data_IF_680669270364
#
_entry.id   IF_680669270364
#
_cell.length_a   1.000
_cell.length_b   1.000
_cell.length_c   1.000
_cell.angle_alpha   90.00
_cell.angle_beta   90.00
_cell.angle_gamma   90.00
#
_symmetry.space_group_name_H-M   'P 1'
#
loop_
_entity.id
_entity.type
_entity.pdbx_description
1 polymer ?
#
# COMPACT_ATOMS: atom_id res chain seq x y z
N UNK A 1 -15.92 35.62 -0.63
CA UNK A 1 -14.84 35.69 0.08
C UNK A 1 -13.84 34.88 -0.94
N UNK A 2 -13.00 35.08 -1.19
CA UNK A 2 -12.81 33.84 -2.48
C UNK A 2 -11.48 32.69 -2.06
N UNK A 3 -11.79 31.84 -1.89
CA UNK A 3 -11.25 30.47 -2.06
C UNK A 3 -10.10 31.30 -2.87
N UNK A 4 -8.94 30.88 -2.48
CA UNK A 4 -7.32 30.88 -2.91
C UNK A 4 -7.55 29.51 -3.39
N UNK A 5 -7.74 28.56 -4.46
CA UNK A 5 -7.07 27.40 -4.97
C UNK A 5 -5.74 27.34 -5.49
N UNK A 6 -4.65 27.02 -4.46
CA UNK A 6 -3.49 26.92 -4.40
C UNK A 6 -3.10 25.52 -5.10
N UNK A 7 -2.36 24.77 -5.99
CA UNK A 7 -1.40 24.75 -6.15
C UNK A 7 -1.18 22.68 -5.78
N UNK A 8 -2.29 21.51 -6.33
CA UNK A 8 -1.43 20.79 -6.90
C UNK A 8 -1.78 21.14 -8.57
N UNK A 9 -0.79 22.03 -9.13
CA UNK A 9 -0.72 22.49 -10.31
C UNK A 9 -0.66 20.65 -11.59
N UNK A 10 -1.09 20.71 -12.34
CA UNK A 10 -0.66 19.22 -12.61
C UNK A 10 0.76 19.23 -13.15
N UNK A 11 0.58 18.01 -12.23
CA UNK A 11 1.96 16.91 -12.38
C UNK A 11 1.83 16.38 -13.29
N UNK A 12 2.60 16.04 -14.22
CA UNK A 12 2.26 15.27 -15.75
C UNK A 12 3.30 14.28 -14.81
N UNK A 13 2.20 13.21 -14.18
CA UNK A 13 2.80 12.12 -13.21
C UNK A 13 2.84 11.07 -14.27
N UNK A 14 3.71 10.33 -14.22
CA UNK A 14 3.95 8.80 -15.10
C UNK A 14 4.01 7.96 -14.14
N UNK A 15 2.87 6.95 -14.04
CA UNK A 15 2.03 6.08 -13.57
C UNK A 15 3.18 4.93 -14.62
N UNK A 16 3.66 5.01 -15.15
CA UNK A 16 4.91 3.33 -15.70
C UNK A 16 5.25 2.52 -14.31
N UNK A 17 5.51 3.45 -13.45
CA UNK A 17 6.29 2.91 -11.88
C UNK A 17 5.12 2.30 -11.24
N UNK A 18 3.78 2.67 -11.24
CA UNK A 18 2.78 2.37 -10.43
C UNK A 18 2.16 0.93 -11.73
N UNK A 19 2.10 0.97 -12.93
CA UNK A 19 1.94 0.14 -13.89
C UNK A 19 2.53 -1.15 -13.50
N UNK A 20 3.38 -1.07 -13.27
CA UNK A 20 5.08 -2.24 -13.24
C UNK A 20 5.05 -3.21 -11.86
N UNK A 21 4.56 -1.91 -10.85
CA UNK A 21 4.03 -2.55 -9.51
C UNK A 21 3.03 -3.64 -9.37
N UNK A 22 1.86 -2.86 -10.16
CA UNK A 22 0.41 -3.99 -10.46
C UNK A 22 0.78 -5.08 -10.91
N UNK A 23 1.80 -5.23 -11.76
CA UNK A 23 1.76 -6.09 -12.76
C UNK A 23 2.88 -7.40 -12.09
N UNK A 24 3.48 -6.72 -10.89
CA UNK A 24 3.96 -8.03 -9.83
C UNK A 24 3.15 -8.87 -9.24
N UNK A 25 3.26 -10.14 -9.28
CA UNK A 25 2.79 -11.46 -8.47
C UNK A 25 3.36 -11.21 -7.09
N UNK A 26 2.59 -11.29 -5.98
CA UNK A 26 3.27 -10.98 -4.86
C UNK A 26 2.37 -11.32 -4.11
N UNK A 27 0.98 -11.99 -3.64
CA UNK A 27 0.54 -12.25 -2.68
C UNK A 27 1.46 -12.32 -1.45
N UNK A 28 0.13 -12.15 -0.38
CA UNK A 28 0.42 -11.97 1.09
C UNK A 28 1.02 -13.99 1.21
N UNK A 29 2.72 -13.47 1.81
CA UNK A 29 3.31 -14.60 1.97
C UNK A 29 4.35 -15.08 0.49
N UNK A 30 4.51 -15.01 -0.26
CA UNK A 30 5.11 -14.76 -1.29
C UNK A 30 5.51 -13.22 -1.86
N UNK A 31 5.83 -12.37 -1.14
CA UNK A 31 6.54 -11.08 -1.77
C UNK A 31 8.29 -11.02 -2.02
N UNK A 32 8.27 -12.31 -2.63
CA UNK A 32 9.95 -11.86 -3.06
C UNK A 32 10.28 -11.47 -4.27
N UNK A 33 9.05 -11.50 -5.49
CA UNK A 33 9.68 -11.08 -6.58
C UNK A 33 9.46 -9.42 -6.40
N UNK A 34 8.45 -8.72 -5.39
CA UNK A 34 8.13 -7.23 -4.89
C UNK A 34 9.68 -7.03 -4.54
N UNK A 35 9.87 -7.31 -3.04
CA UNK A 35 11.32 -7.05 -2.64
C UNK A 35 12.48 -6.82 -3.73
N UNK A 36 12.85 -7.96 -4.86
CA UNK A 36 12.99 -8.19 -6.00
C UNK A 36 13.12 -6.76 -6.82
N UNK A 37 12.37 -6.82 -7.34
CA UNK A 37 12.10 -5.53 -7.85
C UNK A 37 12.24 -4.16 -7.31
N UNK A 38 11.36 -3.75 -5.89
CA UNK A 38 12.11 -2.65 -4.72
C UNK A 38 13.82 -2.22 -4.80
N UNK A 39 14.28 -3.58 -4.71
CA UNK A 39 15.67 -3.72 -4.64
C UNK A 39 16.41 -2.89 -5.43
N UNK A 40 16.24 -3.84 -7.07
CA UNK A 40 16.48 -3.18 -8.05
C UNK A 40 16.04 -1.96 -8.49
N UNK A 41 15.21 -1.52 -8.00
CA UNK A 41 14.42 -0.28 -8.75
C UNK A 41 15.51 1.27 -7.65
N UNK A 42 15.49 0.45 -6.35
CA UNK A 42 16.23 1.54 -5.51
C UNK A 42 17.51 1.67 -5.59
N UNK A 43 18.45 0.41 -6.28
CA UNK A 43 19.60 0.39 -6.54
C UNK A 43 19.99 1.57 -7.89
N UNK A 44 18.90 1.33 -8.80
CA UNK A 44 19.35 2.30 -9.88
C UNK A 44 18.96 3.36 -9.59
N UNK A 45 18.06 3.84 -8.76
CA UNK A 45 17.17 5.45 -8.72
C UNK A 45 17.69 6.34 -7.21
N UNK A 46 18.44 5.31 -6.55
CA UNK A 46 18.75 6.16 -5.29
C UNK A 46 20.18 6.96 -5.35
N UNK A 47 20.66 6.72 -6.18
CA UNK A 47 21.80 7.78 -6.55
C UNK A 47 21.77 9.09 -7.17
N UNK A 48 20.27 8.89 -7.68
CA UNK A 48 19.63 11.01 -7.91
C UNK A 48 18.69 11.22 -6.74
N UNK A 49 18.49 10.05 -5.92
CA UNK A 49 17.43 11.29 -4.88
C UNK A 49 18.46 12.24 -3.97
N UNK A 50 17.90 12.95 -3.34
CA UNK A 50 18.39 13.58 -2.71
C UNK A 50 18.75 13.61 -1.51
N UNK A 51 18.83 11.90 -0.92
CA UNK A 51 19.90 11.34 0.20
C UNK A 51 19.82 10.08 -0.36
N UNK A 52 20.75 9.34 -0.80
CA UNK A 52 20.89 7.61 -0.97
C UNK A 52 20.82 6.89 0.38
N UNK A 53 19.84 6.00 0.56
CA UNK A 53 19.00 5.63 1.78
C UNK A 53 20.04 4.73 2.39
N UNK A 54 20.68 4.13 3.73
CA UNK A 54 20.21 3.13 4.21
C UNK A 54 19.68 1.58 3.40
N UNK A 55 20.12 1.39 2.83
CA UNK A 55 19.07 -0.12 2.73
C UNK A 55 19.26 -1.54 3.80
N UNK A 56 18.16 -1.69 4.48
CA UNK A 56 18.52 -2.78 5.59
C UNK A 56 17.65 -3.77 5.53
N UNK A 57 17.82 -5.33 5.08
CA UNK A 57 17.41 -6.16 4.53
C UNK A 57 18.07 -7.62 5.57
N UNK A 58 17.63 -8.47 5.24
CA UNK A 58 18.07 -9.76 5.65
C UNK A 58 17.38 -10.74 6.00
N UNK A 59 17.57 -11.93 6.61
CA UNK A 59 16.68 -13.10 7.40
C UNK A 59 15.86 -12.53 8.53
N UNK A 60 16.17 -11.91 9.23
CA UNK A 60 15.53 -11.27 10.66
C UNK A 60 14.57 -10.28 10.16
N UNK A 61 14.27 -9.83 8.66
CA UNK A 61 13.12 -9.23 8.15
C UNK A 61 12.40 -10.05 7.33
N UNK A 62 12.61 -10.71 7.09
CA UNK A 62 12.01 -11.73 5.71
C UNK A 62 12.19 -10.96 4.27
N UNK A 63 10.80 -11.05 4.19
CA UNK A 63 11.02 -10.07 2.87
C UNK A 63 10.60 -8.68 2.68
N UNK A 64 10.80 -8.39 4.41
CA UNK A 64 10.80 -6.91 4.49
C UNK A 64 11.86 -6.09 3.80
N UNK A 65 11.69 -4.98 3.61
CA UNK A 65 12.69 -4.03 3.25
C UNK A 65 12.25 -1.97 4.30
N UNK A 66 13.62 -2.25 5.17
CA UNK A 66 13.79 -0.70 5.21
C UNK A 66 15.02 0.50 4.38
N UNK A 67 14.28 1.49 4.48
CA UNK A 67 15.18 2.13 4.11
C UNK A 67 14.93 3.92 5.07
N UNK A 68 16.66 3.65 5.38
CA UNK A 68 16.87 4.52 6.05
C UNK A 68 17.67 6.03 5.81
N UNK A 69 16.89 6.95 5.93
CA UNK A 69 17.28 8.43 5.61
C UNK A 69 17.73 9.41 6.73
N UNK A 70 19.44 9.81 6.82
CA UNK A 70 19.49 10.83 7.58
C UNK A 70 19.89 10.35 8.95
N UNK A 71 18.90 11.66 9.81
CA UNK A 71 18.70 11.17 10.99
C UNK A 71 16.85 11.11 11.39
N UNK A 72 16.45 9.88 11.56
CA UNK A 72 14.85 9.54 11.11
C UNK A 72 14.44 9.74 11.91
N UNK A 73 13.14 10.15 12.31
CA UNK A 73 12.19 10.62 13.57
C UNK A 73 10.85 10.05 13.39
N UNK A 74 10.42 9.76 11.77
CA UNK A 74 8.74 9.10 11.55
C UNK A 74 9.47 8.44 10.65
N UNK A 75 8.34 7.25 10.33
CA UNK A 75 8.79 6.12 9.62
C UNK A 75 7.29 6.29 8.47
N UNK A 76 7.48 5.93 6.91
CA UNK A 76 6.20 5.40 6.44
C UNK A 76 6.35 3.95 6.54
N UNK A 77 5.03 3.54 6.87
CA UNK A 77 4.95 1.86 6.35
C UNK A 77 4.05 2.06 4.98
N UNK A 78 4.16 0.79 4.29
CA UNK A 78 3.27 0.55 2.92
C UNK A 78 3.54 -0.78 2.97
N UNK A 79 2.69 -1.57 3.13
CA UNK A 79 2.25 -3.11 2.52
C UNK A 79 2.88 -3.24 0.99
N UNK A 80 3.36 -4.49 0.56
CA UNK A 80 3.84 -4.79 -0.89
C UNK A 80 3.54 -5.84 -0.80
N UNK A 81 2.55 -6.98 -0.10
CA UNK A 81 1.41 -7.69 -0.20
C UNK A 81 0.32 -7.41 -1.33
N UNK A 82 -0.37 -8.59 -1.50
CA UNK A 82 -1.61 -8.21 -2.29
C UNK A 82 -2.44 -9.29 -1.68
N UNK A 83 -3.44 -9.52 -1.86
CA UNK A 83 -5.01 -10.42 -2.28
C UNK A 83 -4.16 -11.65 -2.86
N UNK A 84 -4.98 -12.82 -3.04
CA UNK A 84 -4.86 -13.83 -3.89
C UNK A 84 -5.54 -14.75 -3.56
N UNK A 85 -5.31 -16.33 -3.95
CA UNK A 85 -5.95 -17.53 -3.85
C UNK A 85 -4.83 -18.54 -3.55
N UNK A 86 -5.18 -19.16 -2.93
CA UNK A 86 -4.12 -20.74 -3.06
C UNK A 86 -4.68 -21.81 -3.43
N UNK A 87 -4.54 -22.54 -4.12
CA UNK A 87 -4.68 -23.49 -5.01
C UNK A 87 -4.61 -25.01 -3.63
N UNK A 88 -6.30 -25.10 -3.89
CA UNK A 88 -6.33 -26.22 -2.50
C UNK A 88 -6.44 -27.32 -3.99
N UNK A 89 -7.05 -28.81 -3.38
CA UNK A 89 -7.53 -29.78 -3.94
C UNK A 89 -8.99 -29.96 -4.42
N UNK A 90 -9.58 -30.60 -5.40
CA UNK A 90 -10.35 -30.80 -6.26
C UNK A 90 -10.47 -29.44 -7.24
N UNK A 91 -9.72 -28.79 -7.45
CA UNK A 91 -9.77 -27.99 -8.09
C UNK A 91 -10.13 -25.99 -7.38
N UNK A 92 -10.55 -26.74 -6.39
CA UNK A 92 -10.86 -25.45 -5.28
C UNK A 92 -10.04 -24.86 -4.83
N UNK A 93 -9.62 -23.08 -4.20
CA UNK A 93 -9.46 -21.91 -3.93
C UNK A 93 -9.56 -21.82 -2.53
N UNK A 94 -8.42 -20.93 -1.88
CA UNK A 94 -8.78 -20.75 -0.49
C UNK A 94 -8.60 -19.14 -1.25
N UNK A 95 -8.96 -18.47 -0.61
CA UNK A 95 -8.58 -16.95 -0.39
C UNK A 95 -7.29 -16.26 0.46
N UNK A 96 -6.45 -15.61 -0.26
CA UNK A 96 -5.68 -14.92 0.42
C UNK A 96 -6.13 -13.13 0.92
N UNK A 97 -6.64 -12.92 1.86
CA UNK A 97 -6.67 -11.48 2.32
C UNK A 97 -8.12 -11.81 2.24
N UNK A 98 -9.17 -11.38 1.77
CA UNK A 98 -10.66 -11.04 1.18
C UNK A 98 -10.71 -10.24 -0.03
N UNK A 99 -10.20 -11.14 -0.89
CA UNK A 99 -10.35 -10.76 -2.29
C UNK A 99 -11.87 -10.63 -3.07
N UNK A 100 -12.49 -9.80 -3.58
CA UNK A 100 -13.91 -9.75 -4.32
C UNK A 100 -14.12 -11.35 -5.16
N UNK A 101 -14.81 -12.27 -5.15
CA UNK A 101 -14.65 -13.42 -5.83
C UNK A 101 -15.87 -13.25 -6.78
N UNK A 102 -15.98 -13.32 -8.26
CA UNK A 102 -16.92 -13.07 -8.81
C UNK A 102 -16.59 -13.72 -10.12
N UNK A 103 -17.61 -14.67 -10.42
CA UNK A 103 -17.90 -15.29 -11.58
C UNK A 103 -16.78 -15.00 -13.21
N UNK A 104 -15.84 -15.58 -13.36
CA UNK A 104 -15.24 -15.37 -14.69
C UNK A 104 -13.94 -14.46 -14.64
N UNK A 105 -13.66 -13.79 -13.04
CA UNK A 105 -12.88 -12.64 -12.68
C UNK A 105 -11.41 -13.82 -13.54
N UNK A 106 -10.43 -13.28 -14.34
CA UNK A 106 -8.95 -14.19 -14.70
C UNK A 106 -7.90 -13.95 -13.68
N UNK A 107 -7.61 -15.17 -13.21
CA UNK A 107 -6.82 -15.25 -12.47
C UNK A 107 -4.98 -16.14 -13.05
N UNK A 108 -4.09 -15.25 -12.69
CA UNK A 108 -2.87 -15.88 -13.05
C UNK A 108 -1.80 -16.41 -12.30
N UNK A 109 -1.23 -17.23 -12.37
CA UNK A 109 -0.05 -17.48 -11.48
C UNK A 109 0.99 -18.80 -12.62
N UNK A 110 1.58 -19.78 -11.81
CA UNK A 110 2.78 -20.36 -12.22
C UNK A 110 2.51 -21.46 -11.46
N UNK A 111 2.80 -23.00 -12.27
CA UNK A 111 3.28 -24.36 -10.97
C UNK A 111 4.16 -24.70 -11.93
N UNK A 112 5.37 -25.72 -11.33
CA UNK A 112 5.79 -26.77 -11.90
C UNK A 112 5.67 -27.45 -13.72
N UNK A 113 4.53 -26.95 -13.95
CA UNK A 113 3.79 -27.39 -14.85
C UNK A 113 4.00 -26.35 -15.80
N UNK A 114 4.32 -24.66 -15.68
CA UNK A 114 4.18 -23.56 -16.13
C UNK A 114 3.18 -22.99 -16.17
N UNK A 115 2.99 -21.54 -16.87
CA UNK A 115 2.32 -20.53 -16.94
C UNK A 115 0.82 -20.40 -16.43
N UNK A 116 -0.01 -20.11 -15.64
CA UNK A 116 -1.28 -19.97 -15.60
C UNK A 116 -2.20 -19.14 -15.78
N UNK A 117 -3.37 -19.10 -16.22
CA UNK A 117 -4.30 -18.08 -16.79
C UNK A 117 -5.83 -18.70 -16.75
N UNK A 118 -6.51 -18.68 -15.54
CA UNK A 118 -7.68 -19.21 -15.33
C UNK A 118 -8.78 -18.30 -14.95
N UNK A 119 -10.02 -18.72 -15.21
CA UNK A 119 -11.52 -18.51 -14.74
C UNK A 119 -11.77 -18.61 -13.71
N UNK A 120 -11.99 -17.30 -12.72
CA UNK A 120 -12.66 -18.00 -10.93
C UNK A 120 -13.56 -18.46 -11.39
N UNK A 121 -14.42 -19.10 -10.53
CA UNK A 121 -16.01 -19.39 -10.26
C UNK A 121 -16.02 -19.74 -8.65
N UNK A 122 -17.26 -19.09 -8.42
CA UNK A 122 -17.73 -18.86 -6.69
C UNK A 122 -19.46 -19.85 -7.12
N UNK A 123 -19.34 -20.77 -6.48
CA UNK A 123 -20.49 -21.65 -6.10
C UNK A 123 -20.84 -20.94 -4.63
N UNK A 124 -22.00 -20.13 -4.53
CA UNK A 124 -22.61 -19.94 -3.03
C UNK A 124 -21.15 -19.71 -2.06
N UNK A 125 -20.13 -19.12 -2.28
CA UNK A 125 -18.80 -18.87 -1.27
C UNK A 125 -18.10 -19.94 -1.95
N UNK A 126 -18.19 -21.20 -2.14
CA UNK A 126 -17.52 -21.91 -2.84
C UNK A 126 -16.21 -21.64 -3.82
N UNK A 127 -15.06 -21.23 -3.40
CA UNK A 127 -14.35 -21.11 -4.60
C UNK A 127 -13.38 -22.04 -5.57
N UNK A 128 -13.66 -21.82 -6.85
CA UNK A 128 -13.10 -23.12 -7.87
C UNK A 128 -12.09 -22.21 -8.59
N UNK A 129 -11.21 -22.79 -9.65
CA UNK A 129 -10.77 -22.25 -10.86
C UNK A 129 -11.44 -23.25 -12.02
N UNK A 130 -11.75 -22.69 -13.17
CA UNK A 130 -11.57 -23.45 -14.44
C UNK A 130 -10.33 -23.37 -15.22
N UNK A 131 -9.46 -24.30 -15.69
CA UNK A 131 -8.62 -24.63 -15.92
C UNK A 131 -8.38 -26.10 -16.95
N UNK A 132 -7.45 -25.92 -17.62
CA UNK A 132 -7.82 -27.55 -19.03
C UNK A 132 -6.73 -28.27 -18.17
N UNK A 133 -6.26 -28.32 -17.01
CA UNK A 133 -5.56 -29.46 -15.67
C UNK A 133 -5.78 -28.84 -14.84
N UNK A 134 -5.33 -30.32 -14.01
CA UNK A 134 -5.28 -29.77 -12.44
C UNK A 134 -4.11 -28.89 -12.15
N UNK A 135 -4.29 -27.89 -11.34
CA UNK A 135 -3.32 -26.79 -10.98
C UNK A 135 -2.50 -27.67 -9.47
N UNK A 136 -0.78 -27.52 -9.62
CA UNK A 136 -0.38 -28.00 -8.13
C UNK A 136 -0.91 -27.30 -6.78
N UNK A 137 -1.35 -27.87 -5.98
CA UNK A 137 -1.71 -27.28 -4.65
C UNK A 137 -0.30 -26.80 -3.83
N UNK A 138 -0.75 -25.44 -3.25
CA UNK A 138 -0.28 -24.71 -2.73
C UNK A 138 0.15 -23.33 -3.86
N UNK A 139 -0.66 -23.24 -5.29
CA UNK A 139 -0.18 -22.62 -5.88
C UNK A 139 -0.55 -21.60 -5.92
N UNK A 140 -0.04 -19.96 -5.71
CA UNK A 140 -0.67 -19.06 -5.71
C UNK A 140 -1.27 -18.39 -7.00
N UNK A 141 -2.59 -18.24 -7.02
CA UNK A 141 -3.28 -17.21 -8.27
C UNK A 141 -3.92 -16.02 -8.27
N UNK A 142 -3.46 -14.62 -8.46
CA UNK A 142 -3.85 -13.52 -8.49
C UNK A 142 -4.66 -13.26 -9.97
N UNK A 143 -5.37 -11.90 -9.63
CA UNK A 143 -5.96 -11.27 -10.44
C UNK A 143 -4.65 -10.85 -11.59
N UNK A 144 -5.81 -11.49 -12.83
CA UNK A 144 -4.55 -10.44 -14.45
C UNK A 144 -5.04 -9.11 -14.02
N UNK A 145 -3.89 -8.31 -14.08
CA UNK A 145 -3.94 -7.13 -14.38
C UNK A 145 -4.46 -7.24 -15.59
N UNK A 146 -5.09 -5.60 -15.15
CA UNK A 146 -5.22 -4.67 -16.68
C UNK A 146 -5.63 -3.13 -16.05
N UNK A 147 -4.11 -2.63 -16.19
CA UNK A 147 -3.51 -1.29 -15.67
C UNK A 147 -4.23 -0.70 -17.20
N UNK A 148 -5.01 0.25 -16.91
CA UNK A 148 -5.51 1.16 -17.40
C UNK A 148 -5.43 2.81 -16.49
N UNK A 149 -5.44 3.75 -18.12
CA UNK A 149 -5.11 4.65 -17.65
C UNK A 149 -6.37 6.30 -18.36
N UNK A 150 -7.31 6.35 -17.32
CA UNK A 150 -8.09 7.67 -18.03
C UNK A 150 -7.42 9.06 -17.68
N UNK A 151 -8.02 10.07 -18.33
CA UNK A 151 -7.75 11.49 -18.22
C UNK A 151 -7.78 11.52 -16.16
N UNK A 152 -8.83 11.55 -15.66
CA UNK A 152 -8.69 11.49 -14.19
C UNK A 152 -8.53 10.22 -13.41
N UNK A 153 -8.13 9.07 -13.88
CA UNK A 153 -8.08 7.74 -12.95
C UNK A 153 -7.11 6.91 -13.62
N UNK A 154 -6.94 6.34 -12.35
CA UNK A 154 -5.88 5.18 -12.54
C UNK A 154 -6.56 4.36 -11.89
N UNK A 155 -6.94 2.89 -12.89
CA UNK A 155 -8.03 1.91 -12.46
C UNK A 155 -6.91 0.57 -13.17
N UNK A 156 -6.61 -0.45 -11.97
CA UNK A 156 -6.11 -1.84 -12.18
C UNK A 156 -6.64 -2.65 -10.54
N UNK A 157 -6.03 -3.95 -10.77
CA UNK A 157 -5.49 -4.90 -9.29
C UNK A 157 -4.92 -3.84 -8.60
N UNK A 158 -4.69 -4.26 -7.51
CA UNK A 158 -3.76 -4.07 -6.52
C UNK A 158 -3.24 -3.10 -6.41
N UNK A 159 -4.18 -1.79 -6.24
CA UNK A 159 -3.76 -0.38 -6.06
C UNK A 159 -3.58 -0.61 -4.66
N UNK A 160 -4.49 -1.06 -3.70
CA UNK A 160 -4.13 -1.86 -2.44
C UNK A 160 -2.89 -2.82 -2.45
N UNK A 161 -1.98 -2.53 -2.13
CA UNK A 161 -1.53 -1.14 -1.92
C UNK A 161 -0.37 -0.93 -2.75
N UNK A 162 -0.28 -1.32 -3.99
CA UNK A 162 0.85 -0.39 -4.75
C UNK A 162 0.68 0.90 -4.82
N UNK A 163 0.03 1.31 -4.76
CA UNK A 163 0.04 2.59 -4.59
C UNK A 163 0.74 3.79 -3.11
N UNK A 164 0.16 2.79 -2.18
CA UNK A 164 0.87 3.09 -1.22
C UNK A 164 2.79 3.01 -1.56
N UNK A 165 2.96 1.37 -1.72
CA UNK A 165 4.24 1.90 -2.35
C UNK A 165 5.00 2.59 -3.15
N UNK A 166 4.23 2.62 -4.12
CA UNK A 166 4.63 3.85 -5.09
C UNK A 166 4.87 5.69 -4.47
N UNK A 167 3.80 5.93 -3.73
CA UNK A 167 3.56 7.08 -2.83
C UNK A 167 5.12 7.14 -2.03
N UNK A 168 5.57 6.14 -1.71
CA UNK A 168 6.45 5.97 -0.93
C UNK A 168 8.14 6.37 -1.53
N UNK A 169 7.93 5.31 -2.47
CA UNK A 169 9.04 5.76 -3.60
C UNK A 169 9.01 7.19 -3.80
N UNK A 170 7.95 7.54 -4.39
CA UNK A 170 8.12 9.20 -4.99
C UNK A 170 8.61 9.85 -3.93
N UNK A 171 8.17 9.84 -2.43
CA UNK A 171 8.82 10.51 -1.10
C UNK A 171 9.86 10.48 -0.79
N UNK A 172 10.55 8.99 -1.55
CA UNK A 172 12.06 8.77 -1.12
C UNK A 172 12.57 9.58 -2.08
N UNK A 173 12.45 9.96 -3.18
CA UNK A 173 13.01 11.23 -4.04
C UNK A 173 13.85 12.35 -3.68
N UNK A 174 13.03 13.27 -2.55
CA UNK A 174 13.17 14.16 -1.67
C UNK A 174 13.33 14.03 -0.33
N UNK A 175 12.95 12.63 0.13
CA UNK A 175 13.69 12.43 2.12
C UNK A 175 14.79 12.85 1.76
N UNK A 176 14.76 13.05 3.28
CA UNK A 176 16.23 14.18 3.92
C UNK A 176 16.44 13.02 5.54
N UNK A 177 15.33 13.11 6.05
CA UNK A 177 15.12 12.27 7.07
C UNK A 177 14.24 11.50 7.58
N UNK A 178 14.14 10.61 7.55
CA UNK A 178 13.07 9.41 8.12
C UNK A 178 13.32 7.74 7.43
N UNK A 179 12.48 6.93 7.63
CA UNK A 179 12.36 5.55 7.58
C UNK A 179 10.97 5.51 6.12
N UNK A 180 11.78 4.58 5.54
CA UNK A 180 10.49 4.36 4.68
C UNK A 180 10.50 2.04 5.11
N UNK A 181 9.63 1.76 5.40
CA UNK A 181 9.31 0.42 5.64
C UNK A 181 8.29 -0.30 4.69
N UNK A 182 8.74 -1.00 3.97
CA UNK A 182 7.63 -1.91 3.45
C UNK A 182 7.82 -3.14 3.84
N UNK A 183 6.23 -3.17 4.11
CA UNK A 183 5.59 -4.51 5.37
C UNK A 183 5.74 -5.50 4.56
N UNK A 184 5.03 -6.87 5.02
CA UNK A 184 4.46 -7.92 4.53
C UNK A 184 3.44 -8.69 5.58
N UNK A 185 2.18 -9.36 4.85
CA UNK A 185 1.29 -9.62 4.85
C UNK A 185 0.37 -8.90 5.88
N UNK A 186 0.09 -7.82 5.53
CA UNK A 186 -0.83 -6.47 5.46
C UNK A 186 -2.37 -7.78 5.34
N UNK A 187 -2.46 -7.75 4.23
CA UNK A 187 -3.64 -8.75 4.00
C UNK A 187 -4.16 -10.18 4.43
N UNK A 188 -3.58 -10.44 5.31
CA UNK A 188 -3.41 -11.87 5.50
C UNK A 188 -3.44 -11.58 6.98
N UNK A 189 -3.48 -10.74 7.85
CA UNK A 189 -3.92 -10.55 9.48
C UNK A 189 -2.34 -10.25 9.97
N UNK A 190 -1.71 -9.15 9.29
CA UNK A 190 -0.27 -8.90 9.77
C UNK A 190 0.45 -9.62 9.97
N UNK A 191 1.74 -8.80 11.01
CA UNK A 191 3.05 -9.74 11.71
C UNK A 191 4.05 -9.11 11.50
N UNK A 192 4.57 -8.25 10.16
CA UNK A 192 5.76 -7.59 10.20
C UNK A 192 6.31 -6.82 10.44
N UNK A 193 5.12 -5.80 10.89
CA UNK A 193 5.51 -4.24 11.46
C UNK A 193 5.98 -4.33 12.91
N UNK A 194 5.85 -5.74 13.71
CA UNK A 194 6.10 -5.28 15.08
C UNK A 194 7.18 -6.04 15.19
N UNK A 195 8.21 -6.04 14.07
CA UNK A 195 9.71 -6.02 14.28
C UNK A 195 10.19 -5.42 13.60
N UNK A 196 9.91 -4.89 12.76
CA UNK A 196 9.98 -3.85 12.29
C UNK A 196 9.95 -2.46 13.13
N UNK A 197 8.89 -2.42 13.44
CA UNK A 197 9.04 -1.16 14.77
C UNK A 197 9.48 -1.79 15.74
N UNK A 198 9.52 -2.67 16.55
CA UNK A 198 11.43 -2.94 17.54
C UNK A 198 12.29 -2.75 16.72
N UNK A 199 12.64 -2.63 16.04
CA UNK A 199 14.08 -2.70 15.18
C UNK A 199 14.06 -1.40 14.81
N UNK A 200 13.61 -0.16 14.35
CA UNK A 200 13.31 1.27 14.40
C UNK A 200 13.61 1.64 15.51
N UNK A 201 12.58 1.19 16.74
CA UNK A 201 12.89 1.58 17.47
C UNK A 201 13.65 1.81 18.67
N UNK A 202 14.75 0.58 18.61
CA UNK A 202 15.53 0.09 19.52
C UNK A 202 16.81 0.98 18.52
N UNK A 203 17.54 0.93 17.33
CA UNK A 203 18.69 1.27 16.70
C UNK A 203 18.27 2.48 16.22
N UNK A 204 17.33 3.37 16.44
CA UNK A 204 17.01 4.67 15.81
C UNK A 204 16.37 5.59 16.45
N UNK A 205 15.43 5.29 17.68
CA UNK A 205 14.45 6.07 18.26
C UNK A 205 13.36 6.24 17.50
N UNK A 206 13.01 5.83 16.24
CA UNK A 206 11.91 6.34 15.90
C UNK A 206 10.54 5.82 16.56
N UNK A 207 9.48 6.45 16.99
CA UNK A 207 8.48 6.20 17.51
C UNK A 207 6.66 7.27 16.75
N UNK A 208 6.83 7.31 15.90
CA UNK A 208 5.74 7.92 14.93
C UNK A 208 5.79 7.33 13.58
N UNK A 209 4.38 6.82 13.12
CA UNK A 209 4.91 6.79 11.32
C UNK A 209 3.10 7.33 11.08
N UNK A 210 3.59 7.46 9.47
CA UNK A 210 2.76 7.46 8.59
C UNK A 210 2.10 6.30 7.89
N UNK A 211 0.84 5.77 7.70
CA UNK A 211 0.53 4.52 7.55
C UNK A 211 0.30 4.68 5.57
N UNK A 212 0.92 4.40 4.63
CA UNK A 212 0.66 5.07 3.32
C UNK A 212 -0.25 3.86 2.87
N UNK A 213 -1.58 4.12 2.31
CA UNK A 213 -2.21 3.54 1.92
C UNK A 213 -3.05 3.57 1.24
N UNK A 214 -4.44 3.13 0.91
CA UNK A 214 -5.31 3.22 0.07
C UNK A 214 -6.74 3.62 1.28
N UNK A 215 -7.81 4.03 0.64
CA UNK A 215 -8.88 4.45 1.90
C UNK A 215 -10.35 3.97 0.70
N UNK A 216 -11.12 3.92 1.36
CA UNK A 216 -12.37 3.82 0.68
C UNK A 216 -13.17 4.60 0.42
N UNK A 217 -13.91 4.76 -0.69
CA UNK A 217 -15.05 5.83 -1.15
C UNK A 217 -15.92 5.91 -0.39
N UNK A 218 -16.66 7.08 0.48
CA UNK A 218 -17.72 6.60 1.45
C UNK A 218 -18.49 7.94 1.17
N UNK A 219 -19.62 7.76 1.53
CA UNK A 219 -20.11 9.78 1.65
C UNK A 219 -20.04 10.59 2.51
N UNK A 220 -18.63 9.93 3.35
CA UNK A 220 -17.69 11.19 3.81
C UNK A 220 -16.31 11.61 3.29
N UNK A 221 -15.92 10.53 2.09
CA UNK A 221 -14.73 10.73 1.70
C UNK A 221 -14.51 10.65 0.23
N UNK A 222 -14.46 11.07 -0.63
CA UNK A 222 -14.93 11.05 -2.43
C UNK A 222 -13.61 11.11 -2.77
N UNK A 223 -13.42 10.29 -4.29
CA UNK A 223 -12.50 10.82 -5.47
C UNK A 223 -12.48 12.63 -5.92
N UNK A 224 -11.03 12.33 -5.92
CA UNK A 224 -11.11 13.84 -6.17
C UNK A 224 -11.03 15.37 -5.56
N UNK A 225 -11.03 14.82 -4.04
CA UNK A 225 -11.13 16.29 -2.93
C UNK A 225 -9.69 16.00 -2.28
N UNK A 226 -9.14 15.35 -2.76
CA UNK A 226 -7.48 15.26 -2.05
C UNK A 226 -7.32 13.99 -1.34
N UNK A 227 -6.11 13.98 -0.58
CA UNK A 227 -6.39 12.64 0.28
C UNK A 227 -6.70 12.56 1.25
N UNK A 228 -7.25 11.17 1.87
CA UNK A 228 -7.93 11.19 3.05
C UNK A 228 -6.43 11.18 4.46
N UNK A 229 -6.88 11.54 5.23
CA UNK A 229 -6.24 11.83 7.10
C UNK A 229 -7.11 11.06 7.68
N UNK A 230 -7.34 9.71 7.96
CA UNK A 230 -8.00 9.34 9.01
C UNK A 230 -7.81 9.43 10.44
N UNK A 231 -8.83 9.38 10.76
CA UNK A 231 -8.89 10.08 12.48
C UNK A 231 -9.30 8.85 13.46
N UNK A 232 -9.75 7.94 12.75
CA UNK A 232 -9.99 6.78 13.07
C UNK A 232 -10.28 5.60 12.13
N UNK A 233 -9.96 4.42 11.98
CA UNK A 233 -10.39 2.80 11.40
C UNK A 233 -11.39 2.29 12.64
N UNK A 234 -11.05 0.98 11.96
CA UNK A 234 -10.98 0.45 13.43
C UNK A 234 -10.58 0.44 14.51
N UNK A 235 -9.52 0.67 14.44
CA UNK A 235 -8.39 0.77 15.62
C UNK A 235 -8.45 2.59 15.78
N UNK A 236 -7.67 3.11 16.84
CA UNK A 236 -8.16 4.36 17.35
C UNK A 236 -6.16 5.26 17.83
N UNK A 237 -5.93 5.78 16.90
CA UNK A 237 -4.64 6.68 16.83
C UNK A 237 -4.49 7.58 17.86
N UNK A 238 -3.68 7.73 18.32
CA UNK A 238 -3.19 8.65 19.61
C UNK A 238 -4.12 10.02 18.99
N UNK A 239 -5.01 10.36 19.21
CA UNK A 239 -5.47 11.80 19.15
C UNK A 239 -4.48 13.15 18.94
N UNK A 240 -3.52 13.21 20.16
CA UNK A 240 -2.70 14.61 19.87
C UNK A 240 -1.89 14.32 18.63
N UNK A 241 -1.62 13.18 17.85
CA UNK A 241 -0.48 12.99 16.71
C UNK A 241 -1.45 13.15 15.68
N UNK A 242 -2.53 12.70 15.72
CA UNK A 242 -3.68 12.82 14.48
C UNK A 242 -3.95 14.28 14.22
N UNK A 243 -4.21 14.72 15.52
CA UNK A 243 -3.94 16.58 15.26
C UNK A 243 -2.92 16.90 14.55
N UNK A 244 -1.58 17.06 15.08
CA UNK A 244 -0.47 17.17 14.65
C UNK A 244 -0.67 17.75 12.77
N UNK A 245 -0.95 15.92 12.62
CA UNK A 245 -0.79 15.59 11.54
C UNK A 245 -2.16 16.46 10.17
N UNK A 246 -3.32 16.73 11.26
CA UNK A 246 -4.44 17.69 10.77
C UNK A 246 -3.31 19.03 9.72
N UNK A 247 -3.27 19.72 11.38
CA UNK A 247 -2.68 20.95 11.51
C UNK A 247 -1.55 21.18 10.66
N UNK A 248 -0.36 20.35 9.96
CA UNK A 248 -0.06 20.34 9.22
C UNK A 248 -0.22 20.36 7.48
N UNK A 249 -1.31 19.77 7.88
CA UNK A 249 -2.20 19.15 6.39
C UNK A 249 -3.39 20.71 5.80
N UNK A 250 -3.29 21.12 7.07
CA UNK A 250 -4.14 22.24 6.87
C UNK A 250 -3.01 23.66 6.75
N UNK A 251 -1.72 23.74 7.04
CA UNK A 251 -1.21 24.49 7.22
C UNK A 251 -0.33 24.61 5.50
N UNK A 252 -0.57 23.47 4.68
CA UNK A 252 0.06 23.15 3.71
C UNK A 252 -0.24 23.40 2.41
N UNK A 253 -2.08 23.95 2.59
CA UNK A 253 -2.62 23.95 1.44
C UNK A 253 -3.05 23.22 0.72
N UNK A 254 -2.44 21.62 0.73
CA UNK A 254 -3.14 20.40 0.03
C UNK A 254 -4.56 20.40 0.28
N UNK A 255 -5.00 19.84 -0.72
CA UNK A 255 -6.57 19.39 -0.58
C UNK A 255 -6.48 17.95 0.46
N UNK A 256 -6.98 17.87 0.95
CA UNK A 256 -7.40 16.82 1.63
C UNK A 256 -8.63 16.34 2.74
N UNK A 257 -9.18 15.42 2.89
CA UNK A 257 -9.93 15.07 3.56
C UNK A 257 -10.48 14.32 5.04
N UNK A 258 -11.27 14.44 5.94
CA UNK A 258 -11.23 13.92 7.00
C UNK A 258 -11.78 12.66 6.83
N UNK A 259 -11.68 11.39 7.22
CA UNK A 259 -11.94 10.11 7.80
C UNK A 259 -12.54 9.85 9.16
N UNK A 260 -13.56 9.32 9.22
CA UNK A 260 -13.70 8.67 10.26
C UNK A 260 -14.68 7.16 10.14
N UNK A 261 -13.98 6.19 10.13
CA UNK A 261 -14.43 4.65 10.00
C UNK A 261 -14.53 3.92 11.26
N UNK A 262 -15.35 2.91 11.22
CA UNK A 262 -15.71 1.73 12.08
C UNK A 262 -15.11 0.55 11.54
N UNK A 263 -14.74 0.38 10.21
CA UNK A 263 -14.48 -0.65 9.99
C UNK A 263 -13.10 -0.43 9.38
N UNK A 264 -12.02 -1.49 8.65
CA UNK A 264 -11.31 -1.58 8.32
C UNK A 264 -9.64 -1.49 8.69
N UNK A 265 -9.26 -1.87 8.57
CA UNK A 265 -7.82 -1.88 9.28
C UNK A 265 -6.31 -1.37 8.20
N UNK A 266 -5.33 -1.18 9.18
CA UNK A 266 -3.67 -1.18 7.97
C UNK A 266 -2.94 -1.45 9.14
N UNK A 267 -1.87 -1.46 8.40
CA UNK A 267 -0.69 -1.79 9.68
C UNK A 267 -0.59 -0.95 10.60
N UNK A 268 -1.52 0.21 10.50
CA UNK A 268 -1.17 1.10 12.28
C UNK A 268 -2.19 0.42 12.84
N UNK A 269 -2.95 -0.86 13.03
CA UNK A 269 -3.36 -1.93 13.88
C UNK A 269 -2.37 -2.31 14.15
N UNK A 270 -1.41 -3.03 13.85
CA UNK A 270 -0.29 -3.98 14.02
C UNK A 270 0.84 -2.73 15.31
N UNK A 271 1.37 -1.78 14.58
CA UNK A 271 1.52 -0.60 15.49
C UNK A 271 1.10 -0.19 17.39
N UNK A 272 -0.26 -0.10 16.77
CA UNK A 272 -1.36 -0.42 18.27
C UNK A 272 -0.50 -1.24 18.89
N UNK A 273 -1.21 -2.44 18.49
CA UNK A 273 -0.88 -3.64 19.22
C UNK A 273 0.42 -3.75 20.04
N UNK A 274 1.85 -3.67 19.18
CA UNK A 274 2.82 -3.45 19.24
C UNK A 274 3.17 -2.95 21.03
N UNK A 275 4.04 -3.67 21.93
CA UNK A 275 5.15 -3.61 22.85
C UNK A 275 5.55 -2.46 22.79
N UNK A 276 6.03 -1.59 21.71
CA UNK A 276 6.72 -0.65 21.66
C UNK A 276 5.63 0.82 21.23
N UNK A 277 5.66 1.85 22.21
CA UNK A 277 5.14 2.40 21.90
C UNK A 277 5.08 3.66 21.03
N UNK A 278 4.34 3.25 19.32
CA UNK A 278 4.49 4.16 18.39
C UNK A 278 3.06 5.42 18.46
N UNK A 279 3.72 6.44 17.53
CA UNK A 279 2.34 7.06 17.33
C UNK A 279 1.94 6.60 15.93
N UNK A 280 0.56 6.55 15.57
CA UNK A 280 0.34 6.72 13.95
C UNK A 280 -0.62 7.34 13.34
N UNK A 281 -0.63 7.46 12.22
CA UNK A 281 -1.78 8.60 11.85
C UNK A 281 -1.64 7.75 10.07
N UNK A 282 -2.85 7.13 10.12
CA UNK A 282 -3.17 6.34 8.38
C UNK A 282 -3.67 7.61 7.56
N UNK A 283 -2.78 7.79 6.67
CA UNK A 283 -3.34 9.04 5.30
C UNK A 283 -3.26 8.42 3.73
N UNK A 284 -4.29 7.98 3.23
CA UNK A 284 -4.56 7.49 2.21
C UNK A 284 -5.57 7.98 1.15
N UNK A 285 -5.32 7.46 -0.25
CA UNK A 285 -6.31 7.69 -1.29
C UNK A 285 -7.20 7.63 -1.31
N UNK A 286 -8.24 7.88 -1.83
CA UNK A 286 -9.95 6.87 -2.49
C UNK A 286 -9.84 6.50 -2.89
N UNK A 287 -10.22 5.18 -2.88
CA UNK A 287 -10.35 4.07 -3.78
C UNK A 287 -11.40 3.59 -3.52
N UNK A 288 -12.35 3.01 -5.41
CA UNK A 288 -13.30 2.09 -5.40
C UNK A 288 -13.24 0.86 -5.94
N UNK A 289 -14.29 0.06 -5.41
CA UNK A 289 -14.06 -1.39 -5.85
C UNK A 289 -12.95 -2.62 -5.07
N UNK A 290 -12.17 -1.84 -4.32
CA UNK A 290 -11.06 -2.21 -3.30
C UNK A 290 -11.29 -3.72 -3.17
N UNK A 291 -10.01 -4.33 -3.18
CA UNK A 291 -9.88 -5.76 -3.25
C UNK A 291 -10.62 -6.51 -4.54
N UNK A 292 -10.67 -5.50 -5.77
CA UNK A 292 -11.37 -6.41 -7.03
C UNK A 292 -10.32 -6.33 -8.20
N UNK A 293 -10.37 -6.69 -8.82
CA UNK A 293 -9.88 -6.37 -10.75
C UNK A 293 -9.39 -5.06 -11.37
N UNK A 294 -10.73 -4.23 -10.58
CA UNK A 294 -11.09 -3.23 -10.96
C UNK A 294 -11.12 -1.86 -9.99
N UNK A 295 -9.91 -1.72 -9.09
CA UNK A 295 -9.77 -1.17 -8.26
C UNK A 295 -9.60 -0.03 -8.88
N UNK A 296 -9.58 1.58 -8.22
CA UNK A 296 -9.99 2.81 -8.71
C UNK A 296 -9.49 4.10 -7.97
N UNK A 297 -8.41 4.60 -8.18
CA UNK A 297 -8.23 5.89 -7.63
C UNK A 297 -8.06 7.50 -8.93
N UNK A 298 -8.21 8.42 -8.48
CA UNK A 298 -8.34 9.43 -8.91
C UNK A 298 -6.73 9.98 -8.70
N UNK A 299 -6.68 10.94 -9.84
CA UNK A 299 -4.96 11.08 -10.18
C UNK A 299 -4.77 12.25 -9.45
N UNK A 300 -5.82 13.44 -8.95
CA UNK A 300 -5.32 14.30 -8.20
C UNK A 300 -5.35 14.17 -6.93
N UNK A 301 -6.09 12.90 -6.03
CA UNK A 301 -5.60 12.78 -4.77
C UNK A 301 -4.70 11.52 -4.65
N UNK A 302 -4.18 10.88 -5.99
CA UNK A 302 -2.46 10.61 -5.48
C UNK A 302 -1.79 11.92 -5.38
N UNK A 303 -1.58 12.55 -6.35
CA UNK A 303 -0.51 13.62 -6.72
C UNK A 303 -1.05 14.34 -5.20
N UNK A 304 -2.33 14.52 -4.38
CA UNK A 304 -1.96 15.49 -2.95
C UNK A 304 -1.53 14.47 -1.69
N UNK A 305 -1.67 13.04 -2.36
CA UNK A 305 -0.78 12.05 -1.38
C UNK A 305 0.79 12.37 -1.11
N UNK A 306 1.34 12.40 -2.60
CA UNK A 306 2.71 12.75 -2.44
C UNK A 306 2.85 13.85 -1.82
N UNK A 307 2.46 14.75 -2.58
CA UNK A 307 2.79 16.29 -1.50
C UNK A 307 2.58 16.29 -0.47
N UNK A 308 1.42 15.67 -0.02
CA UNK A 308 1.05 15.63 2.06
C UNK A 308 2.30 15.09 2.51
N UNK A 309 2.41 13.25 2.06
CA UNK A 309 3.86 12.78 2.93
C UNK A 309 4.98 13.75 2.66
N UNK A 310 5.46 14.33 1.51
CA UNK A 310 6.34 15.43 1.75
C UNK A 310 6.55 16.15 2.38
N UNK A 311 5.61 16.91 2.67
CA UNK A 311 5.47 17.94 3.92
C UNK A 311 5.28 17.37 5.33
N UNK A 312 4.50 16.11 5.45
CA UNK A 312 4.77 15.22 6.63
C UNK A 312 6.14 14.97 7.38
N UNK A 313 7.06 14.22 6.12
CA UNK A 313 8.03 14.01 6.83
C UNK A 313 8.89 14.86 6.72
N UNK A 314 8.73 16.05 6.28
CA UNK A 314 9.92 17.68 6.58
C UNK A 314 9.01 17.21 8.01
N UNK A 315 8.14 17.85 8.30
CA UNK A 315 7.32 18.46 9.95
C UNK A 315 7.44 17.65 10.81
N UNK A 316 7.09 16.54 10.87
CA UNK A 316 7.41 15.29 12.00
C UNK A 316 8.64 15.07 12.14
#
# INVERSE_FOLDING_TARGET
>A
MGTASYFCADMNTDFALLENLCHIHAPSGNEVAMKEFLLDYIHTHSGQWKVTPEVIVGEEFQDCILLRFGEPRTAIFAHMDSIGFTVRYQDQLVAIGGPKAENGYRLVGQDVHGPIECELLNDEGNLYYKFPRGIERGTELVFKCDFRETEEYVQSCYLDNRLGVYNALKVAETLENGVIAFSCWEEHGGGSVPYLAKYMYENWGVRQALISDITWVTDGVMHGQGVAISLRDRNVPRRSYVQKVVAIAEASGIDYQLEVEGAGSSDGRELQLSPYPFDWCFVGAPEDHVHSPDERVHKHDIDCMIALYSRLMKAL
#
